data_IF_004261234158
#
_entry.id   IF_004261234158
#
_cell.length_a   1.000
_cell.length_b   1.000
_cell.length_c   1.000
_cell.angle_alpha   90.00
_cell.angle_beta   90.00
_cell.angle_gamma   90.00
#
_symmetry.space_group_name_H-M   'P 1'
#
loop_
_entity.id
_entity.type
_entity.pdbx_description
1 polymer ?
#
# COMPACT_ATOMS: atom_id res chain seq x y z
N UNK A 1 5.24 3.30 -11.82
CA UNK A 1 6.69 3.65 -12.06
C UNK A 1 7.61 2.52 -12.63
N UNK A 2 7.86 2.63 -13.98
CA UNK A 2 9.33 1.75 -14.65
C UNK A 2 10.76 2.46 -14.19
N UNK A 3 11.63 1.80 -14.26
CA UNK A 3 12.53 1.66 -14.33
C UNK A 3 13.57 1.47 -15.38
N UNK A 4 13.52 1.99 -16.06
CA UNK A 4 14.71 1.68 -17.60
C UNK A 4 15.84 0.71 -16.75
N UNK A 5 16.62 -0.24 -17.87
CA UNK A 5 16.06 -0.71 -18.82
C UNK A 5 14.74 -1.70 -18.07
N UNK A 6 13.78 -2.39 -18.61
CA UNK A 6 12.68 -3.30 -18.44
C UNK A 6 12.09 -3.24 -19.34
N UNK A 7 11.39 -4.42 -19.99
CA UNK A 7 10.60 -5.19 -20.48
C UNK A 7 9.04 -5.36 -20.13
N UNK A 8 8.07 -5.39 -20.59
CA UNK A 8 6.47 -5.71 -19.95
C UNK A 8 5.96 -5.96 -21.35
N UNK A 9 5.27 -7.41 -21.16
CA UNK A 9 4.67 -8.70 -22.06
C UNK A 9 3.53 -8.16 -22.39
N UNK A 10 3.27 -8.48 -23.50
CA UNK A 10 1.95 -8.47 -23.98
C UNK A 10 1.11 -8.74 -23.02
N UNK A 11 -0.53 -7.98 -22.76
CA UNK A 11 -1.24 -8.11 -21.71
C UNK A 11 -0.64 -8.39 -20.27
N UNK A 12 0.24 -7.76 -19.98
CA UNK A 12 0.95 -7.63 -18.56
C UNK A 12 0.26 -6.45 -18.44
N UNK A 13 0.23 -6.61 -17.17
CA UNK A 13 0.01 -5.25 -15.85
C UNK A 13 1.06 -5.33 -14.62
N UNK A 14 0.59 -3.77 -14.12
CA UNK A 14 1.28 -3.70 -13.04
C UNK A 14 0.41 -2.91 -12.13
N UNK A 15 0.67 -2.88 -10.65
CA UNK A 15 -0.13 -3.12 -9.51
C UNK A 15 -0.09 -1.67 -9.26
N UNK A 16 -1.06 -1.00 -8.46
CA UNK A 16 -1.10 0.52 -8.31
C UNK A 16 0.17 0.94 -7.20
N UNK A 17 0.69 2.24 -7.24
CA UNK A 17 1.94 2.05 -6.21
C UNK A 17 3.37 1.45 -6.62
N UNK A 18 3.45 0.64 -7.55
CA UNK A 18 4.38 -0.65 -7.87
C UNK A 18 5.49 0.40 -8.62
N UNK A 19 6.78 0.33 -8.21
CA UNK A 19 7.88 0.75 -8.97
C UNK A 19 8.66 -0.91 -9.63
N UNK A 20 8.42 -1.22 -10.97
CA UNK A 20 8.60 -2.11 -11.58
C UNK A 20 10.42 -2.11 -11.67
N UNK A 21 11.42 -2.95 -11.76
CA UNK A 21 12.91 -3.04 -11.80
C UNK A 21 13.04 -3.90 -12.43
N UNK A 22 12.66 -5.11 -12.49
CA UNK A 22 12.35 -5.98 -13.48
C UNK A 22 11.60 -6.21 -14.10
N UNK A 23 12.16 -7.44 -15.36
CA UNK A 23 11.07 -7.76 -16.24
C UNK A 23 9.32 -8.23 -15.80
N UNK A 24 8.25 -8.23 -17.00
CA UNK A 24 7.20 -8.02 -16.27
C UNK A 24 6.84 -8.68 -17.78
N UNK A 25 6.75 -10.72 -17.55
CA UNK A 25 6.33 -11.72 -18.85
C UNK A 25 4.62 -11.02 -19.02
N UNK A 26 4.69 -11.67 -20.48
CA UNK A 26 3.51 -11.73 -20.76
C UNK A 26 2.07 -12.47 -19.99
N UNK A 27 1.34 -11.45 -20.01
CA UNK A 27 -0.24 -11.82 -18.95
C UNK A 27 0.40 -11.67 -17.33
N UNK A 28 1.42 -11.25 -16.97
CA UNK A 28 1.95 -11.22 -15.67
C UNK A 28 1.78 -9.87 -14.93
N UNK A 29 1.41 -9.91 -13.68
CA UNK A 29 1.13 -8.78 -13.28
C UNK A 29 2.56 -8.72 -12.22
N UNK A 30 3.00 -7.24 -12.65
CA UNK A 30 4.04 -6.90 -11.63
C UNK A 30 3.77 -6.27 -10.50
N UNK A 31 4.13 -6.51 -9.37
CA UNK A 31 3.85 -6.04 -7.72
C UNK A 31 4.98 -5.62 -7.37
N UNK A 32 5.36 -4.28 -7.00
CA UNK A 32 7.21 -3.67 -7.09
C UNK A 32 6.05 -3.17 -5.25
N UNK A 33 6.02 -3.50 -4.56
CA UNK A 33 5.60 -2.99 -3.31
C UNK A 33 5.21 -3.54 -1.95
N UNK A 34 5.83 -3.57 -1.13
CA UNK A 34 5.64 -4.56 0.26
C UNK A 34 4.21 -4.47 0.81
N UNK A 35 4.04 -5.41 1.31
CA UNK A 35 3.03 -6.46 2.28
C UNK A 35 2.58 -5.01 2.75
N UNK A 36 1.07 -4.75 3.18
CA UNK A 36 0.84 -3.46 3.75
C UNK A 36 0.60 -4.42 5.17
N UNK A 37 1.11 -3.23 5.87
CA UNK A 37 1.10 -3.56 7.93
C UNK A 37 -0.07 -2.54 8.73
N UNK A 38 -0.98 -3.35 9.20
CA UNK A 38 -1.46 -2.25 9.83
C UNK A 38 -0.70 -1.99 11.25
N UNK A 39 -0.51 -1.09 11.56
CA UNK A 39 -0.13 -0.61 12.93
C UNK A 39 -1.27 0.11 13.70
N UNK A 40 -1.91 -0.89 14.33
CA UNK A 40 -3.10 -0.61 14.95
C UNK A 40 -3.07 0.88 15.94
N UNK A 41 -4.05 1.45 16.71
CA UNK A 41 -3.58 3.06 17.31
C UNK A 41 -2.63 3.84 17.21
N UNK A 42 -2.04 3.81 16.05
CA UNK A 42 -0.72 4.49 15.75
C UNK A 42 -0.96 5.67 15.97
N UNK A 43 -1.57 6.14 15.32
CA UNK A 43 -2.20 8.10 15.71
C UNK A 43 -2.37 8.24 17.17
N UNK A 44 -3.11 7.92 17.94
CA UNK A 44 -3.37 7.45 19.16
C UNK A 44 -2.04 7.75 19.97
N UNK A 45 -1.06 6.84 19.86
CA UNK A 45 0.10 6.48 20.36
C UNK A 45 1.32 7.87 20.35
N UNK A 46 1.12 8.41 18.69
CA UNK A 46 2.13 9.18 18.06
C UNK A 46 2.07 10.25 18.36
N UNK A 47 0.38 10.59 18.17
CA UNK A 47 -0.33 12.12 17.75
C UNK A 47 -0.88 12.42 18.83
N UNK A 48 -0.82 12.50 20.22
CA UNK A 48 -2.30 12.98 21.20
C UNK A 48 -2.60 13.99 20.67
N UNK A 49 -3.72 14.05 21.34
CA UNK A 49 -4.05 15.97 21.34
C UNK A 49 -4.73 16.05 20.00
N UNK A 50 -4.55 16.04 18.81
CA UNK A 50 -4.51 16.28 17.64
C UNK A 50 -6.06 15.92 16.70
N UNK A 51 -6.50 16.48 16.17
CA UNK A 51 -7.66 16.42 15.27
C UNK A 51 -7.86 15.04 15.16
N UNK A 52 -6.97 14.68 14.12
CA UNK A 52 -6.50 13.06 13.92
C UNK A 52 -6.98 12.36 14.75
N UNK A 53 -6.34 12.00 16.53
CA UNK A 53 -6.07 11.65 17.27
C UNK A 53 -7.79 11.65 18.19
N UNK A 54 -8.06 13.25 18.30
CA UNK A 54 -9.90 13.08 18.46
C UNK A 54 -10.53 12.48 17.42
N UNK A 55 -10.40 12.10 16.63
CA UNK A 55 -11.36 12.09 15.47
C UNK A 55 -11.55 10.01 15.25
N UNK A 56 -10.19 9.59 15.65
CA UNK A 56 -10.06 8.10 15.92
C UNK A 56 -10.48 8.23 17.28
N UNK A 57 -10.54 8.86 18.54
CA UNK A 57 -10.72 8.41 19.61
C UNK A 57 -12.44 8.37 19.59
N UNK A 58 -13.23 9.13 18.66
CA UNK A 58 -14.95 9.26 18.36
C UNK A 58 -15.01 8.49 17.73
N UNK A 59 -14.69 7.37 16.45
CA UNK A 59 -14.81 6.38 15.50
C UNK A 59 -15.32 5.63 15.71
N UNK A 60 -16.20 5.05 15.74
CA UNK A 60 -16.82 3.40 16.05
C UNK A 60 -16.35 2.39 15.75
N UNK A 61 -16.19 1.73 16.74
CA UNK A 61 -15.37 0.12 16.68
C UNK A 61 -14.93 -0.56 15.32
N UNK A 62 -14.83 0.01 14.56
CA UNK A 62 -14.36 -1.28 13.33
C UNK A 62 -13.74 -2.09 13.34
N UNK A 63 -14.13 -3.35 14.08
CA UNK A 63 -13.10 -4.78 14.05
C UNK A 63 -12.89 -5.40 12.72
N UNK A 64 -11.31 -4.90 13.01
CA UNK A 64 -10.48 -5.27 11.75
C UNK A 64 -10.33 -6.57 11.93
N UNK A 65 -11.64 -7.86 11.50
CA UNK A 65 -10.49 -9.11 11.43
C UNK A 65 -9.97 -9.13 10.53
N UNK A 66 -8.63 -9.26 10.88
CA UNK A 66 -7.61 -9.77 9.98
C UNK A 66 -7.14 -11.41 9.93
#
# INVERSE_FOLDING_TARGET
>A
MLVAPVTIGDGAYTAAGSVITEDVPAGAMGVGRSKQRNVLGWVLRKRPGTKSAEAAASAPSNDQKG
#
